data_IF_535034518906
#
_entry.id   IF_535034518906
#
_cell.length_a   1.000
_cell.length_b   1.000
_cell.length_c   1.000
_cell.angle_alpha   90.00
_cell.angle_beta   90.00
_cell.angle_gamma   90.00
#
_symmetry.space_group_name_H-M   'P 1'
#
loop_
_entity.id
_entity.type
_entity.pdbx_description
1 polymer ?
#
# COMPACT_ATOMS: atom_id res chain seq x y z
N UNK A 1 -6.65 -16.72 -10.73
CA UNK A 1 -6.84 -15.18 -10.40
C UNK A 1 -6.58 -14.95 -8.57
N UNK A 2 -5.58 -14.89 -8.60
CA UNK A 2 -6.10 -14.44 -7.02
C UNK A 2 -6.46 -14.04 -6.66
N UNK A 3 -7.64 -14.29 -5.56
CA UNK A 3 -8.37 -13.00 -4.88
C UNK A 3 -7.89 -11.84 -3.81
N UNK A 4 -7.40 -10.56 -4.23
CA UNK A 4 -7.23 -9.84 -3.09
C UNK A 4 -7.28 -9.92 -2.02
N UNK A 5 -8.59 -10.87 -1.77
CA UNK A 5 -9.29 -10.91 -0.67
C UNK A 5 -7.96 -11.89 0.60
N UNK A 6 -7.89 -12.94 -0.13
CA UNK A 6 -7.37 -14.30 0.18
C UNK A 6 -5.33 -13.67 0.64
N UNK A 7 -5.39 -12.53 -0.37
CA UNK A 7 -3.71 -12.27 0.07
C UNK A 7 -3.87 -11.28 0.93
N UNK A 8 -4.98 -10.83 1.72
CA UNK A 8 -5.04 -9.58 2.37
C UNK A 8 -5.52 -10.45 3.55
N UNK A 9 -5.87 -11.53 3.73
CA UNK A 9 -6.39 -12.30 4.62
C UNK A 9 -4.61 -13.12 5.06
N UNK A 10 -4.03 -13.67 4.03
CA UNK A 10 -2.82 -14.03 4.30
C UNK A 10 -1.83 -13.53 4.90
N UNK A 11 -1.83 -12.20 4.56
CA UNK A 11 -0.93 -11.02 5.43
C UNK A 11 -1.33 -10.31 6.71
N UNK A 12 -2.48 -10.43 6.51
CA UNK A 12 -3.43 -10.43 8.36
C UNK A 12 -2.47 -11.58 9.43
N UNK A 13 -2.72 -12.99 8.51
CA UNK A 13 -2.18 -14.35 9.10
C UNK A 13 -0.55 -14.38 10.08
N UNK A 14 -0.31 -13.58 8.72
CA UNK A 14 1.34 -13.47 8.60
C UNK A 14 2.10 -12.51 9.85
N UNK A 15 1.27 -11.50 9.37
CA UNK A 15 2.05 -10.35 10.43
C UNK A 15 0.96 -9.31 11.43
N UNK A 16 -0.29 -9.80 11.88
CA UNK A 16 -1.29 -9.02 12.90
C UNK A 16 -1.88 -8.01 12.60
N UNK A 17 -1.65 -7.10 11.45
CA UNK A 17 -1.98 -6.24 11.42
C UNK A 17 -1.50 -5.22 9.64
N UNK A 18 -2.77 -4.48 9.27
CA UNK A 18 -2.48 -4.12 7.82
C UNK A 18 -1.86 -3.14 7.38
N UNK A 19 -0.92 -1.81 8.47
CA UNK A 19 0.35 -1.37 8.21
C UNK A 19 1.63 -1.63 8.94
N UNK A 20 2.75 -1.41 8.78
CA UNK A 20 4.12 -2.14 8.79
C UNK A 20 4.61 -0.85 8.25
N UNK A 21 5.40 -0.06 9.40
CA UNK A 21 6.43 1.08 8.95
C UNK A 21 8.03 0.21 9.32
N UNK A 22 8.65 0.21 8.14
CA UNK A 22 10.01 -0.39 8.35
C UNK A 22 11.04 0.96 8.63
N UNK A 23 12.35 0.40 9.23
CA UNK A 23 12.96 1.38 9.35
C UNK A 23 13.92 1.82 8.03
N UNK A 24 14.15 0.40 7.24
CA UNK A 24 14.86 1.06 5.81
C UNK A 24 13.91 -0.32 4.61
N UNK A 25 14.25 0.44 3.71
CA UNK A 25 14.18 -0.72 2.25
C UNK A 25 14.59 -2.10 2.00
N UNK A 26 15.79 -2.19 3.28
CA UNK A 26 16.46 -3.42 3.21
C UNK A 26 15.33 -4.10 4.04
N UNK A 27 14.43 -4.08 5.17
CA UNK A 27 13.67 -4.60 6.30
C UNK A 27 12.23 -4.86 5.56
N UNK A 28 12.16 -3.84 4.81
CA UNK A 28 10.58 -3.66 3.48
C UNK A 28 11.16 -5.23 2.61
N UNK A 29 12.08 -5.03 2.22
CA UNK A 29 12.45 -6.40 1.42
C UNK A 29 12.61 -7.68 1.83
N UNK A 30 12.79 -7.44 3.18
CA UNK A 30 12.85 -8.73 4.15
C UNK A 30 11.27 -9.77 4.02
N UNK A 31 10.66 -8.33 4.49
CA UNK A 31 9.37 -8.49 5.10
C UNK A 31 8.89 -8.62 4.00
N UNK A 32 8.79 -8.34 2.69
CA UNK A 32 8.25 -8.65 1.35
C UNK A 32 8.28 -9.91 0.54
N UNK A 33 9.55 -10.54 0.80
CA UNK A 33 10.19 -11.79 0.60
C UNK A 33 9.31 -12.98 1.96
N UNK A 34 9.33 -12.71 2.76
CA UNK A 34 8.69 -13.59 4.04
C UNK A 34 7.77 -13.37 3.75
N UNK A 35 6.56 -12.61 3.25
CA UNK A 35 5.48 -12.85 2.54
C UNK A 35 4.87 -13.55 1.24
N UNK A 36 5.77 -12.90 0.42
CA UNK A 36 5.63 -14.00 -1.13
C UNK A 36 5.83 -15.96 -0.51
N UNK A 37 6.90 -15.94 0.18
CA UNK A 37 7.26 -17.12 0.69
C UNK A 37 5.59 -18.02 1.44
N UNK A 38 5.50 -16.98 2.67
CA UNK A 38 4.23 -17.78 2.89
C UNK A 38 3.13 -18.05 1.93
N UNK A 39 2.58 -17.08 1.58
CA UNK A 39 1.55 -17.25 0.80
C UNK A 39 1.76 -18.21 -0.45
N UNK A 40 3.00 -18.43 -1.33
CA UNK A 40 3.51 -19.13 -2.33
C UNK A 40 4.09 -20.98 -1.75
N UNK A 41 4.42 -21.06 -0.83
CA UNK A 41 5.12 -22.12 -0.03
C UNK A 41 4.31 -22.69 1.11
N UNK A 42 3.56 -21.85 1.61
CA UNK A 42 3.69 -22.66 3.56
C UNK A 42 1.87 -22.44 3.34
N UNK A 43 0.79 -21.65 2.54
CA UNK A 43 -0.73 -21.87 2.96
C UNK A 43 -0.55 -22.75 1.76
N UNK A 44 -1.51 -23.85 2.46
CA UNK A 44 -2.26 -24.94 1.28
C UNK A 44 -3.91 -24.58 1.34
N UNK A 45 -3.78 -24.61 -0.43
CA UNK A 45 -5.01 -24.19 -1.39
C UNK A 45 -6.08 -25.00 -0.93
N UNK A 46 -7.25 -24.47 -0.21
CA UNK A 46 -7.75 -26.16 0.59
C UNK A 46 -8.75 -26.86 -0.62
N UNK A 47 -9.00 -25.64 -1.92
CA UNK A 47 -9.69 -26.64 -2.98
C UNK A 47 -8.79 -27.38 -3.81
N UNK A 48 -7.85 -27.09 -3.24
CA UNK A 48 -5.96 -28.21 -4.39
C UNK A 48 -5.60 -29.09 -2.95
N UNK A 49 -5.56 -29.00 -1.93
CA UNK A 49 -4.91 -30.08 -1.31
C UNK A 49 -3.32 -29.64 -0.98
N UNK A 50 -3.24 -28.82 -1.75
CA UNK A 50 -1.58 -28.39 -2.14
C UNK A 50 -1.35 -26.64 -2.39
N UNK A 51 0.11 -26.58 -2.23
CA UNK A 51 0.90 -25.14 -1.80
C UNK A 51 0.85 -24.54 -3.29
N UNK A 52 0.64 -23.41 -3.25
CA UNK A 52 0.49 -22.53 -4.63
C UNK A 52 1.60 -23.05 -5.47
N UNK A 53 3.11 -23.05 -4.72
CA UNK A 53 4.18 -23.40 -5.25
C UNK A 53 4.27 -25.39 -6.10
N UNK A 54 3.21 -25.79 -5.33
CA UNK A 54 3.71 -27.33 -5.30
C UNK A 54 2.25 -27.50 -6.42
N UNK A 55 1.12 -26.62 -6.97
CA UNK A 55 0.58 -26.30 -7.83
C UNK A 55 1.29 -25.95 -9.28
N UNK A 56 1.91 -24.69 -8.86
CA UNK A 56 2.66 -24.56 -10.22
C UNK A 56 4.13 -25.35 -10.43
N UNK A 57 4.36 -26.27 -9.81
CA UNK A 57 5.66 -27.02 -10.00
C UNK A 57 5.02 -28.13 -10.78
N UNK A 58 3.89 -28.77 -10.43
CA UNK A 58 3.27 -30.24 -11.26
C UNK A 58 2.94 -29.39 -12.87
N UNK A 59 2.34 -27.83 -12.26
CA UNK A 59 1.93 -27.86 -14.26
C UNK A 59 3.36 -27.32 -14.91
N UNK A 60 4.51 -26.65 -14.82
CA UNK A 60 4.97 -26.26 -15.07
C UNK A 60 6.60 -26.83 -15.26
N UNK A 61 6.63 -27.79 -14.24
CA UNK A 61 7.87 -28.74 -14.27
C UNK A 61 9.14 -28.32 -13.19
N UNK A 62 8.64 -26.38 -13.08
CA UNK A 62 9.92 -26.03 -11.87
C UNK A 62 8.92 -25.59 -10.77
N UNK A 63 9.78 -24.74 -9.90
CA UNK A 63 9.29 -24.06 -8.64
C UNK A 63 8.90 -22.74 -8.85
N UNK A 64 7.90 -21.88 -8.84
CA UNK A 64 7.68 -20.19 -8.87
C UNK A 64 8.85 -19.53 -8.54
N UNK A 65 9.51 -18.55 -9.13
CA UNK A 65 10.20 -17.16 -8.44
C UNK A 65 9.42 -17.15 -7.12
N UNK A 66 9.91 -16.81 -5.94
CA UNK A 66 9.34 -16.20 -4.81
C UNK A 66 9.53 -15.12 -4.53
N UNK A 67 10.56 -14.37 -5.32
CA UNK A 67 10.58 -13.00 -4.93
C UNK A 67 10.26 -11.76 -6.39
N UNK A 68 9.61 -11.05 -5.66
CA UNK A 68 9.33 -10.07 -5.86
C UNK A 68 10.15 -8.82 -5.81
N UNK A 69 10.96 -8.03 -6.67
CA UNK A 69 11.99 -7.18 -6.11
C UNK A 69 11.63 -5.81 -5.93
N UNK A 70 11.70 -5.26 -5.00
CA UNK A 70 11.22 -4.22 -5.27
C UNK A 70 11.94 -2.78 -5.83
N UNK A 71 11.65 -1.82 -5.95
CA UNK A 71 12.10 -0.84 -7.02
C UNK A 71 12.98 -0.12 -5.99
N UNK A 72 14.03 0.20 -6.92
CA UNK A 72 15.33 0.83 -6.09
C UNK A 72 15.26 1.78 -5.00
N UNK A 73 14.27 2.66 -5.72
CA UNK A 73 14.03 4.17 -4.34
C UNK A 73 13.31 3.77 -3.64
N UNK A 74 12.60 2.29 -3.43
CA UNK A 74 11.93 1.96 -1.88
C UNK A 74 13.04 0.97 -1.74
N UNK A 75 14.17 0.52 -1.98
CA UNK A 75 15.25 -0.40 -0.92
C UNK A 75 16.14 0.64 -0.78
N UNK A 76 16.70 2.21 -1.36
CA UNK A 76 17.63 2.88 -0.30
C UNK A 76 16.87 4.01 0.10
N UNK A 77 15.47 3.92 0.69
CA UNK A 77 14.61 4.73 1.46
C UNK A 77 14.65 4.33 3.07
N UNK A 78 14.61 5.27 3.60
CA UNK A 78 14.91 5.00 5.63
C UNK A 78 13.86 5.56 5.85
N UNK A 79 12.70 5.46 5.72
CA UNK A 79 11.23 5.13 6.24
C UNK A 79 10.48 4.84 5.28
N UNK A 80 9.80 3.83 5.32
CA UNK A 80 9.29 3.07 4.17
C UNK A 80 7.90 2.12 4.87
N UNK A 81 6.36 2.26 4.78
CA UNK A 81 5.61 1.49 4.72
C UNK A 81 5.25 0.92 3.69
N UNK A 82 4.60 -0.42 4.40
CA UNK A 82 4.08 -1.37 4.08
C UNK A 82 2.22 -0.94 4.51
N UNK A 83 1.57 -0.92 3.26
CA UNK A 83 -0.17 -0.80 3.64
C UNK A 83 -0.87 -1.97 3.05
N UNK A 84 -1.85 -2.98 3.59
CA UNK A 84 -2.60 -3.91 3.13
C UNK A 84 -4.00 -3.81 3.17
N UNK A 85 -4.56 -2.77 2.18
CA UNK A 85 -6.37 -1.90 2.61
C UNK A 85 -6.94 -3.81 1.82
N UNK A 86 -8.06 -3.93 2.50
CA UNK A 86 -8.81 -4.74 1.59
C UNK A 86 -9.21 -5.13 0.52
N UNK A 87 -10.06 -3.20 0.72
CA UNK A 87 -10.39 -3.00 -1.09
C UNK A 87 -9.35 -2.20 -2.29
N UNK A 88 -8.47 -1.34 -1.92
CA UNK A 88 -6.95 -0.75 -2.54
C UNK A 88 -6.00 -1.70 -2.53
N UNK A 89 -5.74 -2.66 -2.33
CA UNK A 89 -4.62 -3.68 -1.92
C UNK A 89 -3.05 -2.89 -1.67
N UNK A 90 -2.18 -3.91 -1.71
CA UNK A 90 -1.16 -3.18 -0.95
C UNK A 90 -0.31 -2.02 -1.87
N UNK A 91 -0.28 -0.88 -0.56
CA UNK A 91 0.72 0.06 -1.14
C UNK A 91 1.78 0.40 -0.43
N UNK A 92 2.79 0.56 -1.30
CA UNK A 92 3.86 0.99 -0.74
C UNK A 92 4.78 2.86 -0.99
N UNK A 93 4.89 3.44 1.09
CA UNK A 93 4.84 5.01 1.06
C UNK A 93 6.29 5.04 1.73
N UNK A 94 6.99 5.96 0.99
CA UNK A 94 8.29 6.37 1.34
C UNK A 94 8.19 8.06 2.70
N UNK A 95 8.51 8.53 3.60
CA UNK A 95 8.74 9.15 4.20
C UNK A 95 7.36 8.72 5.33
N UNK A 96 6.94 7.85 5.38
CA UNK A 96 5.77 7.60 5.83
C UNK A 96 5.03 7.70 7.51
N UNK A 97 5.94 7.76 8.14
CA UNK A 97 6.19 8.11 9.46
C UNK A 97 5.79 9.43 9.75
N UNK A 98 6.10 10.30 9.09
CA UNK A 98 6.34 12.02 9.23
C UNK A 98 4.72 11.93 8.95
N UNK A 99 4.32 11.25 8.03
CA UNK A 99 2.84 11.95 7.45
C UNK A 99 1.67 11.12 8.45
N UNK A 100 2.21 10.02 8.76
CA UNK A 100 1.24 9.64 10.01
C UNK A 100 0.96 10.66 10.94
N UNK A 101 2.47 10.47 11.54
CA UNK A 101 3.21 11.32 12.83
C UNK A 101 1.77 12.96 12.87
N UNK A 102 1.92 13.34 11.71
CA UNK A 102 0.68 14.65 12.20
C UNK A 102 -0.67 14.43 12.45
N UNK A 103 -1.77 13.03 12.01
CA UNK A 103 -2.81 12.42 12.02
C UNK A 103 -2.37 12.09 13.57
N UNK A 104 -1.48 10.91 14.03
CA UNK A 104 -1.11 10.50 15.44
C UNK A 104 -1.00 11.48 16.46
N UNK A 105 -0.89 12.56 16.53
CA UNK A 105 -0.06 13.08 17.28
C UNK A 105 -1.20 14.33 17.46
N UNK A 106 -1.40 14.95 18.85
CA UNK A 106 -1.94 15.92 19.33
C UNK A 106 -0.80 17.11 19.54
N UNK A 107 0.40 16.74 18.90
CA UNK A 107 1.21 18.13 19.22
C UNK A 107 0.85 19.20 17.70
N UNK A 108 1.73 20.48 17.81
CA UNK A 108 1.11 21.39 16.89
C UNK A 108 2.27 20.97 15.44
N UNK A 109 1.27 21.03 14.35
CA UNK A 109 2.06 20.69 13.20
C UNK A 109 3.65 21.16 12.61
N UNK A 110 4.42 20.83 12.36
CA UNK A 110 5.62 21.46 11.73
C UNK A 110 5.28 21.89 10.82
N UNK A 111 6.10 22.69 10.24
CA UNK A 111 6.50 23.81 8.85
C UNK A 111 6.45 22.16 7.74
N UNK A 112 7.22 21.34 8.08
CA UNK A 112 7.59 20.17 7.28
C UNK A 112 6.52 19.30 7.13
N UNK A 113 5.58 19.19 7.98
CA UNK A 113 4.51 18.25 8.03
C UNK A 113 3.60 18.50 6.88
N UNK A 114 3.35 19.99 7.42
CA UNK A 114 2.14 21.08 6.23
C UNK A 114 2.68 20.80 4.97
N UNK A 115 3.59 20.69 4.55
CA UNK A 115 4.15 20.64 3.35
C UNK A 115 4.10 19.49 2.79
N UNK A 116 4.90 18.15 3.53
CA UNK A 116 4.74 16.80 3.15
C UNK A 116 2.93 16.57 2.92
N UNK A 117 2.24 16.64 3.95
CA UNK A 117 0.61 16.79 3.41
C UNK A 117 0.06 17.15 2.60
N UNK A 118 0.45 18.62 2.40
CA UNK A 118 -0.15 19.12 0.78
C UNK A 118 0.48 18.26 -0.70
N UNK A 119 2.22 17.95 -0.32
CA UNK A 119 2.45 17.38 -1.45
C UNK A 119 1.87 16.12 -1.59
N UNK A 120 1.27 15.03 -0.77
CA UNK A 120 0.89 14.41 -0.84
C UNK A 120 -0.76 14.24 -1.16
N UNK A 121 -1.14 15.23 -0.53
CA UNK A 121 -2.40 15.54 -1.29
C UNK A 121 -2.33 15.82 -2.61
N UNK A 122 -1.74 16.67 -3.31
CA UNK A 122 -1.35 17.33 -4.66
C UNK A 122 -0.47 16.17 -5.68
N UNK A 123 -0.13 15.15 -4.94
CA UNK A 123 0.36 14.47 -6.23
C UNK A 123 -0.34 13.13 -6.49
N UNK A 124 -0.45 12.92 -7.50
CA UNK A 124 -1.62 12.11 -8.39
C UNK A 124 -1.22 10.95 -8.35
N UNK A 125 -0.04 10.43 -8.05
CA UNK A 125 0.37 9.15 -7.56
C UNK A 125 0.15 9.02 -6.04
N UNK A 126 -0.26 9.36 -5.27
CA UNK A 126 -0.55 8.71 -4.25
C UNK A 126 -2.32 9.04 -4.09
N UNK A 127 -2.28 7.57 -3.62
CA UNK A 127 -3.68 7.23 -3.47
C UNK A 127 -4.62 8.19 -2.06
N UNK A 128 -5.97 8.66 -2.66
CA UNK A 128 -6.72 9.69 -2.10
C UNK A 128 -7.05 8.49 -0.47
N UNK A 129 -7.66 7.07 -0.44
CA UNK A 129 -7.75 6.35 0.53
C UNK A 129 -6.71 6.99 1.61
N UNK A 130 -5.49 6.95 1.54
CA UNK A 130 -4.77 7.38 2.74
C UNK A 130 -5.01 8.25 3.24
N UNK A 131 -5.82 9.33 2.80
CA UNK A 131 -6.70 10.44 3.71
C UNK A 131 -8.01 9.68 4.49
N UNK A 132 -8.50 9.13 3.80
CA UNK A 132 -9.80 8.21 4.10
C UNK A 132 -8.82 7.69 5.35
N UNK A 133 -8.37 6.63 5.26
CA UNK A 133 -7.42 5.80 6.62
C UNK A 133 -7.43 6.77 7.94
N UNK A 134 -6.73 8.03 7.36
CA UNK A 134 -6.76 8.85 8.82
C UNK A 134 -7.31 9.81 9.14
N UNK A 135 -8.94 10.04 8.32
CA UNK A 135 -10.08 10.32 8.58
C UNK A 135 -10.44 9.42 9.73
N UNK A 136 -11.01 8.09 9.24
CA UNK A 136 -11.38 6.88 9.91
C UNK A 136 -10.79 6.48 11.52
N UNK A 137 -9.05 6.31 11.19
CA UNK A 137 -8.55 6.61 12.41
C UNK A 137 -8.54 7.53 13.35
N UNK A 138 -8.00 8.72 13.19
CA UNK A 138 -8.12 10.10 13.53
C UNK A 138 -9.02 11.09 13.34
N UNK A 139 -10.37 11.25 13.34
CA UNK A 139 -11.62 11.90 12.73
C UNK A 139 -10.82 13.57 13.11
N UNK A 140 -11.03 13.42 14.13
CA UNK A 140 -10.81 14.98 14.98
C UNK A 140 -9.43 15.87 14.82
N UNK A 141 -8.36 14.97 14.83
CA UNK A 141 -7.33 15.25 14.35
C UNK A 141 -7.06 15.68 13.19
N UNK A 142 -7.71 14.62 11.73
CA UNK A 142 -7.35 14.88 10.81
C UNK A 142 -8.51 16.63 9.88
N UNK A 143 -9.43 16.76 10.45
CA UNK A 143 -10.30 17.67 10.56
C UNK A 143 -9.00 18.91 11.11
N UNK A 144 -8.56 19.13 12.08
CA UNK A 144 -7.29 20.03 12.74
C UNK A 144 -6.56 20.35 11.57
N UNK A 145 -5.83 19.24 11.17
CA UNK A 145 -5.18 19.04 10.03
C UNK A 145 -5.51 19.08 8.96
N UNK A 146 -6.64 19.33 8.00
CA UNK A 146 -6.78 20.04 6.95
C UNK A 146 -6.94 21.39 7.22
N UNK A 147 -7.84 22.23 7.97
CA UNK A 147 -7.78 23.41 8.79
C UNK A 147 -6.55 23.98 8.32
N UNK A 148 -5.34 23.27 8.96
CA UNK A 148 -4.06 24.03 9.04
C UNK A 148 -3.41 23.84 7.60
N UNK A 149 -3.87 22.62 6.81
CA UNK A 149 -2.93 22.27 5.30
C UNK A 149 -3.52 23.42 4.42
N UNK A 150 -4.94 23.35 4.60
CA UNK A 150 -5.98 23.98 3.52
C UNK A 150 -5.69 25.80 3.81
N UNK A 151 -5.47 26.06 5.03
CA UNK A 151 -5.26 27.40 5.42
C UNK A 151 -7.08 27.40 5.43
N UNK A 152 -7.96 26.90 6.02
CA UNK A 152 -9.12 27.12 6.03
C UNK A 152 -9.66 26.47 7.34
N UNK A 153 -10.10 27.65 7.77
CA UNK A 153 -10.22 27.86 9.91
C UNK A 153 -11.87 26.98 9.84
N UNK A 154 -12.87 27.32 9.08
CA UNK A 154 -14.01 26.70 8.46
C UNK A 154 -14.27 25.33 8.05
N UNK A 155 -13.05 24.53 7.43
CA UNK A 155 -13.03 23.44 7.20
C UNK A 155 -13.83 22.57 8.10
N UNK A 156 -14.63 21.58 7.55
CA UNK A 156 -15.58 20.87 8.69
C UNK A 156 -15.53 19.03 7.63
N UNK A 157 -14.88 18.39 8.57
CA UNK A 157 -14.90 16.86 7.90
C UNK A 157 -15.90 16.89 7.28
N UNK A 158 -17.01 16.69 7.75
CA UNK A 158 -18.28 16.04 7.37
C UNK A 158 -18.94 16.55 6.08
N UNK A 159 -18.12 17.56 5.66
CA UNK A 159 -18.99 18.22 4.70
C UNK A 159 -18.38 18.55 3.71
N UNK A 160 -16.75 18.61 4.22
CA UNK A 160 -16.05 19.31 2.74
C UNK A 160 -14.99 18.15 2.67
N UNK A 161 -14.61 17.25 3.26
CA UNK A 161 -13.33 15.88 3.22
C UNK A 161 -13.71 16.15 1.70
N UNK A 162 -14.89 15.05 1.46
CA UNK A 162 -14.92 14.68 -0.12
C UNK A 162 -15.10 15.55 -1.03
N UNK A 163 -15.18 16.89 -0.76
CA UNK A 163 -15.36 17.79 -2.24
C UNK A 163 -13.33 18.06 -2.03
N UNK A 164 -12.84 18.30 -0.87
CA UNK A 164 -11.37 18.65 -1.41
C UNK A 164 -10.46 17.47 -1.47
N UNK A 165 -10.75 16.14 -1.49
CA UNK A 165 -10.14 15.09 -1.87
C UNK A 165 -10.39 14.91 -3.89
N UNK A 166 -12.16 15.35 -4.09
CA UNK A 166 -12.67 15.21 -5.63
C UNK A 166 -11.72 16.23 -6.45
N UNK A 167 -11.71 18.10 -5.59
CA UNK A 167 -10.71 18.83 -5.82
C UNK A 167 -8.98 18.33 -6.53
N UNK A 168 -8.45 17.61 -5.65
CA UNK A 168 -7.34 17.21 -5.68
C UNK A 168 -7.14 16.01 -6.08
N UNK A 169 -7.88 14.97 -5.94
CA UNK A 169 -7.05 13.65 -6.37
C UNK A 169 -8.64 12.85 -7.17
N UNK A 170 -9.14 14.01 -7.93
CA UNK A 170 -10.80 14.14 -8.42
C UNK A 170 -10.45 12.68 -9.55
N UNK A 171 -9.37 12.60 -10.71
CA UNK A 171 -9.00 11.72 -11.70
C UNK A 171 -8.84 10.65 -11.09
N UNK A 172 -8.35 10.40 -10.16
CA UNK A 172 -8.03 9.17 -9.25
C UNK A 172 -8.97 8.44 -8.56
N UNK A 173 -9.83 9.14 -8.04
CA UNK A 173 -11.02 8.66 -7.38
C UNK A 173 -12.32 8.36 -8.49
N UNK A 174 -12.28 8.89 -9.74
CA UNK A 174 -12.79 8.41 -11.14
C UNK A 174 -12.65 6.70 -11.71
N UNK A 175 -11.30 6.23 -11.54
CA UNK A 175 -10.47 5.37 -11.66
C UNK A 175 -11.54 4.09 -10.99
N UNK A 176 -11.80 3.11 -11.89
CA UNK A 176 -11.94 1.51 -10.91
C UNK A 176 -10.64 1.40 -9.73
N UNK A 177 -11.23 1.26 -8.94
CA UNK A 177 -9.65 0.76 -7.80
C UNK A 177 -9.38 -0.72 -8.48
N UNK A 178 -7.71 -0.26 -8.82
CA UNK A 178 -7.24 -1.05 -9.46
C UNK A 178 -7.10 -2.28 -8.53
N UNK A 179 -7.25 -3.63 -9.14
CA UNK A 179 -6.30 -4.62 -8.24
C UNK A 179 -5.27 -4.45 -8.46
N UNK A 180 -4.24 -4.56 -7.43
CA UNK A 180 -2.95 -4.50 -7.48
C UNK A 180 -2.61 -5.38 -8.41
N UNK A 181 -1.96 -5.54 -9.27
CA UNK A 181 -1.66 -6.73 -10.08
C UNK A 181 0.16 -6.99 -10.17
N UNK A 182 0.75 -7.49 -8.99
CA UNK A 182 2.03 -7.35 -9.00
C UNK A 182 2.60 -7.79 -10.47
N UNK A 183 2.82 -7.55 -11.31
CA UNK A 183 3.21 -7.91 -13.02
C UNK A 183 4.00 -9.27 -12.41
N UNK A 184 3.49 -10.14 -12.80
CA UNK A 184 4.79 -11.32 -12.81
C UNK A 184 5.22 -11.31 -14.41
N UNK A 185 6.38 -10.47 -14.55
CA UNK A 185 7.17 -10.40 -15.70
C UNK A 185 7.33 -11.95 -15.92
N UNK A 186 6.23 -12.50 -16.94
CA UNK A 186 6.86 -13.51 -17.60
C UNK A 186 7.32 -13.38 -18.97
N UNK A 187 8.63 -12.75 -19.09
CA UNK A 187 9.72 -12.85 -20.53
C UNK A 187 9.62 -14.30 -20.06
N UNK A 188 9.42 -15.21 -21.23
CA UNK A 188 9.55 -16.23 -21.67
C UNK A 188 9.30 -16.22 -23.14
N UNK A 189 10.33 -15.53 -24.09
CA UNK A 189 10.91 -16.25 -25.38
C UNK A 189 9.70 -16.47 -26.34
N UNK A 190 9.93 -15.14 -27.17
CA UNK A 190 9.54 -15.21 -28.41
C UNK A 190 10.97 -15.50 -28.89
N UNK A 191 11.55 -16.72 -29.29
CA UNK A 191 12.11 -17.19 -30.21
C UNK A 191 11.16 -18.09 -31.17
N UNK A 192 11.15 -16.77 -32.34
CA UNK A 192 10.50 -17.47 -33.56
C UNK A 192 11.81 -17.29 -34.09
N UNK A 193 11.83 -18.83 -34.74
CA UNK A 193 12.83 -18.72 -35.75
C UNK A 193 12.68 -18.00 -37.16
N UNK A 194 13.50 -17.53 -37.54
CA UNK A 194 13.67 -17.59 -39.32
C UNK A 194 15.21 -17.60 -39.26
#
# INVERSE_FOLDING_TARGET
MTNQNEQYQAWMDLFGQEEIVFKDGLELGAAMNRFYRYWTEEIVVPQLGMTRARVYAKDHGRRPESKSPLPDDLLEARDVAVIFDPRHGQAFFTGYSHFRSAFASDAPLTHEQIEQIWDCLTDEGIDYWLFERMRDEFPERTEAVFRQVLKDRHFDLSTDFDRVLRKYKGEEMRKPPLPMITPVNTTQGDRATE
#
